data_IF_897251608942
#
_entry.id   IF_897251608942
#
_cell.length_a   1.000
_cell.length_b   1.000
_cell.length_c   1.000
_cell.angle_alpha   90.00
_cell.angle_beta   90.00
_cell.angle_gamma   90.00
#
_symmetry.space_group_name_H-M   'P 1'
#
loop_
_entity.id
_entity.type
_entity.pdbx_description
1 polymer ?
#
# COMPACT_ATOMS: atom_id res chain seq x y z
N UNK A 1 -0.80 -29.39 7.74
CA UNK A 1 -0.79 -27.48 7.54
C UNK A 1 -1.51 -27.32 6.42
N UNK A 2 -2.91 -26.42 7.24
CA UNK A 2 -3.36 -26.05 6.05
C UNK A 2 -2.86 -25.00 4.68
N UNK A 3 -2.80 -24.62 3.88
CA UNK A 3 -2.54 -23.83 2.80
C UNK A 3 -3.40 -22.96 2.54
N UNK A 4 -3.48 -21.84 2.75
CA UNK A 4 -4.18 -20.61 2.80
C UNK A 4 -4.45 -20.35 1.13
N UNK A 5 -3.41 -20.45 0.84
CA UNK A 5 -3.71 -20.47 -0.70
C UNK A 5 -2.79 -21.28 -1.55
N UNK A 6 -2.82 -21.63 -2.84
CA UNK A 6 -2.33 -22.40 -3.42
C UNK A 6 -1.54 -21.58 -4.54
N UNK A 7 -0.05 -21.16 -4.80
CA UNK A 7 0.29 -20.23 -6.38
C UNK A 7 1.32 -21.40 -6.41
N UNK A 8 0.80 -21.57 -8.11
CA UNK A 8 1.40 -22.53 -9.01
C UNK A 8 2.22 -21.79 -10.11
N UNK A 9 2.01 -20.53 -9.86
CA UNK A 9 2.58 -20.26 -11.08
C UNK A 9 2.78 -18.31 -11.05
N UNK A 10 3.55 -17.54 -11.48
CA UNK A 10 4.46 -16.45 -11.01
C UNK A 10 5.30 -16.20 -12.25
N UNK A 11 4.76 -14.94 -13.18
CA UNK A 11 5.69 -14.44 -14.09
C UNK A 11 5.52 -13.22 -14.45
N UNK A 12 6.42 -12.27 -15.37
CA UNK A 12 5.62 -11.33 -15.50
C UNK A 12 5.91 -10.62 -17.24
N UNK A 13 4.96 -10.26 -17.29
CA UNK A 13 4.99 -9.64 -18.51
C UNK A 13 4.85 -7.81 -18.96
N UNK A 14 5.77 -7.78 -19.65
CA UNK A 14 6.53 -6.20 -19.68
C UNK A 14 6.05 -5.97 -18.33
N UNK A 15 5.26 -4.73 -18.39
CA UNK A 15 4.67 -3.72 -16.95
C UNK A 15 3.70 -5.07 -16.08
N UNK A 16 3.27 -6.02 -16.16
CA UNK A 16 2.44 -6.98 -15.36
C UNK A 16 3.08 -7.97 -14.83
N UNK A 17 2.34 -8.28 -13.92
CA UNK A 17 2.97 -9.10 -13.01
C UNK A 17 1.50 -10.17 -13.03
N UNK A 18 1.93 -11.62 -13.04
CA UNK A 18 1.01 -12.67 -13.79
C UNK A 18 1.06 -13.72 -12.21
N UNK A 19 -0.16 -13.94 -11.53
CA UNK A 19 0.12 -15.10 -10.56
C UNK A 19 -0.97 -15.81 -11.04
N UNK A 20 -0.58 -16.97 -10.65
CA UNK A 20 -1.62 -18.12 -10.83
C UNK A 20 -1.93 -18.96 -8.92
N UNK A 21 -3.18 -18.15 -9.06
CA UNK A 21 -3.38 -18.73 -7.67
C UNK A 21 -4.64 -19.47 -7.58
N UNK A 22 -4.88 -20.43 -6.55
CA UNK A 22 -6.00 -21.57 -6.47
C UNK A 22 -6.42 -21.99 -8.00
N UNK A 23 -5.60 -21.81 -9.07
CA UNK A 23 -5.82 -22.53 -10.35
C UNK A 23 -6.65 -21.57 -11.65
N UNK A 24 -6.60 -20.32 -10.84
CA UNK A 24 -6.61 -18.83 -11.29
C UNK A 24 -5.63 -17.75 -11.79
N UNK A 25 -6.09 -17.57 -13.28
CA UNK A 25 -4.70 -16.50 -13.32
C UNK A 25 -5.35 -14.85 -12.59
N UNK A 26 -4.38 -14.37 -11.99
CA UNK A 26 -4.54 -12.89 -11.67
C UNK A 26 -3.47 -11.87 -12.07
N UNK A 27 -4.14 -10.70 -12.98
CA UNK A 27 -3.31 -10.40 -13.55
C UNK A 27 -2.43 -8.68 -12.49
N UNK A 28 -1.80 -8.03 -12.09
CA UNK A 28 -1.48 -7.11 -11.32
C UNK A 28 -0.05 -6.01 -12.27
N UNK A 29 -0.55 -4.86 -12.60
CA UNK A 29 0.29 -3.84 -13.00
C UNK A 29 1.59 -3.52 -11.41
N UNK A 30 2.85 -4.28 -12.07
CA UNK A 30 3.44 -4.13 -11.31
C UNK A 30 4.30 -2.29 -10.39
N UNK A 31 3.55 -1.66 -11.17
CA UNK A 31 3.26 0.32 -10.39
C UNK A 31 2.82 0.20 -9.58
N UNK A 32 1.44 -0.70 -9.49
CA UNK A 32 0.96 -0.45 -8.46
C UNK A 32 0.77 -1.39 -7.11
N UNK A 33 1.54 -2.31 -7.37
CA UNK A 33 2.51 -3.26 -6.88
C UNK A 33 3.23 -3.04 -5.31
N UNK A 34 4.18 -2.34 -6.24
CA UNK A 34 5.76 -2.02 -5.37
C UNK A 34 6.42 -1.18 -6.27
N UNK A 35 6.80 0.05 -6.26
CA UNK A 35 8.10 1.11 -6.89
C UNK A 35 9.38 0.05 -7.14
N UNK A 36 9.64 -0.59 -6.36
CA UNK A 36 10.86 -1.41 -6.29
C UNK A 36 10.71 -2.51 -7.02
N UNK A 37 10.00 -3.54 -7.05
CA UNK A 37 9.63 -4.24 -8.39
C UNK A 37 9.18 -3.64 -9.61
N UNK A 38 8.56 -2.14 -9.74
CA UNK A 38 8.97 -1.82 -10.88
C UNK A 38 9.95 -1.53 -11.25
N UNK A 39 11.20 -0.71 -10.76
CA UNK A 39 12.83 -0.65 -11.34
C UNK A 39 13.45 -1.79 -11.31
N UNK A 40 13.32 -3.07 -10.59
CA UNK A 40 13.55 -4.43 -10.60
C UNK A 40 13.88 -5.02 -11.76
N UNK A 41 14.94 -5.27 -12.14
CA UNK A 41 15.58 -6.20 -13.37
C UNK A 41 14.73 -7.52 -13.26
N UNK A 42 14.98 -8.20 -14.60
CA UNK A 42 14.19 -8.86 -14.97
C UNK A 42 14.87 -10.53 -13.96
N UNK A 43 16.15 -10.24 -13.56
CA UNK A 43 16.76 -11.34 -12.72
C UNK A 43 16.35 -11.35 -11.45
N UNK A 44 16.14 -9.75 -10.98
CA UNK A 44 15.74 -9.91 -9.76
C UNK A 44 14.05 -10.30 -9.82
N UNK A 45 13.52 -9.93 -10.50
CA UNK A 45 11.90 -10.60 -10.37
C UNK A 45 11.99 -11.59 -10.54
N UNK A 46 12.57 -12.65 -11.57
CA UNK A 46 12.59 -14.11 -11.77
C UNK A 46 13.26 -14.93 -9.71
N UNK A 47 13.84 -14.00 -9.33
CA UNK A 47 14.40 -15.07 -7.95
C UNK A 47 13.62 -14.43 -7.29
N UNK A 48 12.19 -14.98 -6.71
CA UNK A 48 11.66 -15.00 -5.50
C UNK A 48 11.30 -16.49 -5.24
N UNK A 49 10.94 -16.45 -4.19
CA UNK A 49 10.54 -17.13 -2.62
C UNK A 49 8.84 -17.40 -2.34
N UNK A 50 8.53 -18.38 -3.17
CA UNK A 50 6.94 -18.26 -2.40
C UNK A 50 6.70 -19.26 -0.88
N UNK A 51 6.07 -18.50 0.03
CA UNK A 51 6.01 -18.97 1.16
C UNK A 51 5.38 -20.11 0.96
N UNK A 52 5.72 -21.36 2.11
CA UNK A 52 5.15 -22.88 1.81
C UNK A 52 3.71 -23.08 2.47
N UNK A 53 3.29 -21.69 3.47
CA UNK A 53 1.75 -21.61 3.76
C UNK A 53 0.81 -21.23 2.67
N UNK A 54 1.91 -20.37 1.29
CA UNK A 54 0.85 -19.69 0.46
C UNK A 54 0.51 -18.33 0.69
N UNK A 55 1.38 -17.84 1.82
CA UNK A 55 0.87 -16.49 2.87
C UNK A 55 1.14 -15.06 1.72
N UNK A 56 2.29 -15.35 1.45
CA UNK A 56 3.33 -14.42 0.38
C UNK A 56 4.73 -15.01 -0.13
N UNK A 57 4.65 -13.85 -1.40
CA UNK A 57 6.02 -14.24 -2.07
C UNK A 57 7.06 -12.75 -1.23
N UNK A 58 8.42 -13.28 -1.48
CA UNK A 58 9.85 -12.85 -0.81
C UNK A 58 10.93 -12.69 -2.08
N UNK A 59 11.48 -11.35 -2.28
CA UNK A 59 12.04 -11.50 -3.59
C UNK A 59 13.21 -11.14 -2.45
N UNK A 60 14.16 -11.98 -2.05
CA UNK A 60 15.48 -11.95 -1.67
C UNK A 60 16.51 -10.73 -2.16
N UNK A 61 16.86 -10.47 -3.19
CA UNK A 61 17.70 -9.39 -4.02
C UNK A 61 17.20 -8.02 -3.85
N UNK A 62 15.92 -7.46 -3.70
CA UNK A 62 15.21 -6.84 -3.53
C UNK A 62 14.87 -6.43 -2.18
N UNK A 63 15.28 -7.17 -1.55
CA UNK A 63 14.57 -7.43 0.19
C UNK A 63 13.16 -6.80 0.10
N UNK A 64 12.24 -7.06 -0.81
CA UNK A 64 11.16 -6.99 -0.88
C UNK A 64 9.73 -7.81 -0.80
N UNK A 65 8.96 -7.89 0.03
CA UNK A 65 7.66 -8.94 0.15
C UNK A 65 6.56 -8.34 -0.05
N UNK A 66 5.87 -9.47 -0.93
CA UNK A 66 4.44 -9.22 -1.00
C UNK A 66 3.41 -10.35 -0.67
N UNK A 67 2.35 -9.72 -0.37
CA UNK A 67 1.33 -10.61 0.56
C UNK A 67 0.02 -11.20 -0.49
N UNK A 68 -0.14 -12.40 -0.79
CA UNK A 68 -1.42 -12.85 -1.49
C UNK A 68 -2.67 -12.62 -0.95
N UNK A 69 -3.09 -12.29 0.38
CA UNK A 69 -4.02 -11.56 0.82
C UNK A 69 -3.94 -10.30 0.36
N UNK A 70 -2.96 -9.37 0.37
CA UNK A 70 -3.06 -7.93 -0.18
C UNK A 70 -3.25 -7.63 -1.51
N UNK A 71 -2.73 -8.60 -2.23
CA UNK A 71 -2.98 -8.96 -3.90
C UNK A 71 -4.61 -9.38 -3.95
N UNK A 72 -5.03 -10.03 -3.58
CA UNK A 72 -6.50 -10.64 -3.25
C UNK A 72 -7.09 -9.58 -3.21
N UNK A 73 -6.60 -8.14 -2.15
CA UNK A 73 -7.83 -7.10 -1.70
C UNK A 73 -7.85 -7.08 -0.15
N UNK A 74 -7.64 -8.65 0.40
CA UNK A 74 -7.90 -8.63 1.58
C UNK A 74 -7.08 -7.85 2.85
N UNK A 75 -8.16 -6.36 2.67
CA UNK A 75 -7.79 -5.64 3.60
C UNK A 75 -8.14 -5.75 4.99
N UNK A 76 -6.54 -6.85 5.91
CA UNK A 76 -6.63 -6.31 7.11
C UNK A 76 -6.32 -5.07 7.28
N UNK A 77 -7.61 -4.09 7.35
CA UNK A 77 -7.25 -2.94 8.25
C UNK A 77 -7.16 -3.42 9.81
N UNK A 78 -5.67 -2.84 10.03
CA UNK A 78 -5.27 -2.84 11.37
C UNK A 78 -6.49 -2.13 12.21
N UNK A 79 -7.10 -1.86 13.55
CA UNK A 79 -8.39 -1.09 13.66
C UNK A 79 -7.43 0.45 14.15
N UNK A 80 -7.97 1.04 13.22
CA UNK A 80 -6.72 2.41 13.06
C UNK A 80 -6.88 2.38 14.57
N UNK A 81 -5.98 3.28 14.95
CA UNK A 81 -5.10 4.23 16.36
C UNK A 81 -6.37 5.48 15.63
N UNK A 82 -7.59 5.85 16.54
CA UNK A 82 -8.01 6.80 16.18
C UNK A 82 -7.42 7.89 16.72
N UNK A 83 -5.77 8.56 16.17
CA UNK A 83 -5.66 9.36 16.72
C UNK A 83 -6.39 10.92 16.26
N UNK A 84 -7.12 11.12 17.12
CA UNK A 84 -8.07 12.59 17.14
C UNK A 84 -7.25 13.12 17.98
N UNK A 85 -6.84 14.60 17.14
CA UNK A 85 -6.52 15.72 17.85
C UNK A 85 -6.74 16.64 16.49
N UNK A 86 -7.97 17.59 16.50
CA UNK A 86 -8.15 18.35 17.31
C UNK A 86 -7.14 19.46 17.54
N UNK A 87 -6.90 20.61 16.51
CA UNK A 87 -7.43 22.22 17.11
C UNK A 87 -7.97 22.95 16.03
N UNK A 88 -8.70 23.88 16.47
CA UNK A 88 -10.20 24.34 15.32
C UNK A 88 -9.65 25.57 15.11
N UNK A 89 -9.93 26.54 14.54
CA UNK A 89 -10.31 27.81 13.51
C UNK A 89 -10.62 28.49 14.91
N UNK A 90 -10.01 29.30 15.61
CA UNK A 90 -10.12 30.61 15.98
C UNK A 90 -9.23 31.20 16.06
N UNK A 91 -9.01 32.98 14.97
CA UNK A 91 -9.42 33.54 15.86
C UNK A 91 -10.23 34.93 14.67
N UNK A 92 -11.07 35.44 14.76
CA UNK A 92 -11.89 36.61 13.30
C UNK A 92 -11.70 37.79 14.74
N UNK A 93 -10.28 38.45 14.36
CA UNK A 93 -9.81 39.70 15.13
C UNK A 93 -10.81 40.50 15.26
N UNK A 94 -12.08 40.71 16.03
CA UNK A 94 -12.76 41.79 16.29
C UNK A 94 -12.66 42.33 17.40
N UNK A 95 -11.99 43.23 17.29
CA UNK A 95 -11.64 44.65 18.35
C UNK A 95 -11.85 45.75 17.58
N UNK A 96 -13.33 46.55 17.81
CA UNK A 96 -13.59 47.36 18.91
C UNK A 96 -12.60 48.98 18.40
N UNK A 97 -13.25 50.06 18.30
CA UNK A 97 -13.49 51.38 18.82
C UNK A 97 -11.97 51.74 19.19
N UNK A 98 -11.62 53.12 18.55
CA UNK A 98 -11.31 54.55 19.16
C UNK A 98 -11.00 55.20 17.75
N UNK A 99 -11.53 56.07 17.28
CA UNK A 99 -11.07 58.13 17.10
C UNK A 99 -12.70 58.73 16.94
N UNK A 100 -12.62 60.02 17.38
CA UNK A 100 -11.92 60.57 18.32
C UNK A 100 -12.07 62.29 17.89
N UNK A 101 -13.28 62.68 17.44
CA UNK A 101 -12.81 63.75 17.16
C UNK A 101 -13.84 64.93 18.13
N UNK A 102 -13.45 65.41 19.13
CA UNK A 102 -13.95 66.51 19.94
C UNK A 102 -14.67 67.59 19.13
N UNK A 103 -15.60 67.83 19.56
CA UNK A 103 -15.73 69.53 19.54
C UNK A 103 -16.51 70.42 20.54
N UNK A 104 -15.62 71.27 20.85
CA UNK A 104 -16.03 72.18 21.83
C UNK A 104 -15.18 73.46 21.51
#
# INVERSE_FOLDING_TARGET
MKKHHQVTGLHFDGDCMVLTIDGREKTFRVSELSPVLQNASKKEKILFEVSPSGYGIHWPLLDEDLSIDGLLGVVHRPKKLLLIQNHAILDVSRSRQHEGESSC
#
